data_IF_131934236878
#
_entry.id   IF_131934236878
#
_cell.length_a   1.000
_cell.length_b   1.000
_cell.length_c   1.000
_cell.angle_alpha   90.00
_cell.angle_beta   90.00
_cell.angle_gamma   90.00
#
_symmetry.space_group_name_H-M   'P 1'
#
loop_
_entity.id
_entity.type
_entity.pdbx_description
1 polymer ?
#
# COMPACT_ATOMS: atom_id res chain seq x y z
N UNK A 1 5.95 -2.26 -5.12
CA UNK A 1 6.54 -1.98 -4.24
C UNK A 1 6.73 -0.17 -4.36
N UNK A 2 7.57 0.55 -4.55
CA UNK A 2 7.80 1.61 -4.49
C UNK A 2 6.46 2.96 -4.38
N UNK A 3 5.60 2.33 -5.47
CA UNK A 3 4.54 3.53 -5.74
C UNK A 3 3.39 2.70 -4.34
N UNK A 4 3.66 1.73 -4.12
CA UNK A 4 2.81 1.28 -3.10
C UNK A 4 2.74 1.93 -1.81
N UNK A 5 4.57 2.00 -1.01
CA UNK A 5 4.59 2.88 -0.41
C UNK A 5 4.59 4.21 -0.22
N UNK A 6 4.90 4.54 -1.52
CA UNK A 6 4.56 6.17 -1.63
C UNK A 6 2.97 6.78 -0.87
N UNK A 7 2.18 5.48 -1.93
CA UNK A 7 0.28 5.66 -1.58
C UNK A 7 0.08 5.80 -0.51
N UNK A 8 0.85 4.61 0.48
CA UNK A 8 0.64 4.51 2.32
C UNK A 8 1.25 5.86 2.89
N UNK A 9 1.96 6.87 2.56
CA UNK A 9 3.19 7.78 3.07
C UNK A 9 1.92 8.93 2.94
N UNK A 10 1.70 9.33 1.99
CA UNK A 10 0.58 10.01 0.92
C UNK A 10 -0.62 9.81 2.05
N UNK A 11 -0.86 8.60 2.05
CA UNK A 11 -2.16 8.08 3.13
C UNK A 11 -1.94 8.69 4.55
N UNK A 12 -0.71 8.30 5.15
CA UNK A 12 -0.44 8.64 6.67
C UNK A 12 -0.63 9.88 6.50
N UNK A 13 0.16 10.96 6.00
CA UNK A 13 0.21 12.03 5.93
C UNK A 13 -1.03 13.05 5.81
N UNK A 14 -2.31 12.43 5.16
CA UNK A 14 -3.49 13.09 4.41
C UNK A 14 -4.12 12.75 5.93
N UNK A 15 -4.30 11.74 6.78
CA UNK A 15 -5.36 10.94 7.41
C UNK A 15 -4.98 11.56 8.50
N UNK A 16 -2.91 11.49 8.71
CA UNK A 16 -2.90 12.73 10.35
C UNK A 16 -3.58 14.12 10.53
N UNK A 17 -3.28 14.88 9.08
CA UNK A 17 -4.28 16.19 9.14
C UNK A 17 -5.72 15.90 9.39
N UNK A 18 -6.33 15.08 8.52
CA UNK A 18 -7.41 14.83 8.81
C UNK A 18 -8.11 14.37 10.18
N UNK A 19 -7.09 14.00 11.34
CA UNK A 19 -6.93 13.74 12.59
C UNK A 19 -6.94 15.21 13.51
N UNK A 20 -5.82 15.36 12.99
CA UNK A 20 -5.45 16.54 13.66
C UNK A 20 -6.73 17.39 13.61
N UNK A 21 -7.42 18.28 12.20
CA UNK A 21 -8.48 18.76 12.34
C UNK A 21 -9.19 18.26 13.24
N UNK A 22 -10.14 17.14 13.40
CA UNK A 22 -11.07 16.23 14.20
C UNK A 22 -11.07 16.84 15.38
N UNK A 23 -9.79 16.36 15.82
CA UNK A 23 -9.15 16.79 17.34
C UNK A 23 -9.43 17.86 18.01
N UNK A 24 -8.07 18.99 17.17
CA UNK A 24 -7.65 19.83 17.55
C UNK A 24 -8.23 21.25 16.89
N UNK A 25 -9.29 21.05 16.06
CA UNK A 25 -10.05 21.87 15.55
C UNK A 25 -11.50 21.52 15.27
N UNK A 26 -12.13 21.54 16.17
CA UNK A 26 -13.82 20.70 16.07
C UNK A 26 -14.30 22.01 15.53
N UNK A 27 -14.43 23.50 16.02
CA UNK A 27 -14.93 24.26 15.56
C UNK A 27 -14.77 24.62 14.23
N UNK A 28 -13.73 24.27 13.18
CA UNK A 28 -13.66 24.71 12.15
C UNK A 28 -14.63 23.90 10.72
N UNK A 29 -15.91 24.77 10.74
CA UNK A 29 -16.88 25.21 9.79
C UNK A 29 -16.92 25.19 8.46
N UNK A 30 -15.06 25.57 7.73
CA UNK A 30 -15.19 25.56 6.38
C UNK A 30 -15.62 24.56 5.33
N UNK A 31 -16.99 24.75 4.86
CA UNK A 31 -17.29 23.85 3.98
C UNK A 31 -16.42 23.40 2.83
N UNK A 32 -15.57 24.49 2.37
CA UNK A 32 -15.01 23.94 1.16
C UNK A 32 -13.13 23.59 1.59
N UNK A 33 -12.73 23.85 2.82
CA UNK A 33 -12.00 23.24 3.53
C UNK A 33 -12.44 21.56 3.76
N UNK A 34 -13.29 21.45 4.22
CA UNK A 34 -13.83 20.46 4.50
C UNK A 34 -14.06 19.58 2.93
N UNK A 35 -14.17 19.94 2.08
CA UNK A 35 -14.57 19.23 1.03
C UNK A 35 -13.18 18.12 0.66
N UNK A 36 -12.36 20.01 0.56
CA UNK A 36 -10.76 18.96 0.05
C UNK A 36 -10.42 18.18 1.03
N UNK A 37 -10.46 18.28 2.05
CA UNK A 37 -9.81 16.89 3.25
C UNK A 37 -10.61 15.73 2.89
N UNK A 38 -12.07 15.63 2.40
CA UNK A 38 -12.78 14.48 2.17
C UNK A 38 -12.21 14.08 0.78
N UNK A 39 -11.86 14.55 -0.08
CA UNK A 39 -11.77 14.62 -1.22
C UNK A 39 -10.35 13.75 -1.10
N UNK A 40 -9.23 14.63 -0.96
CA UNK A 40 -7.92 13.49 -0.21
C UNK A 40 -7.52 12.50 0.21
N UNK A 41 -9.07 12.20 1.38
CA UNK A 41 -8.81 11.32 1.88
C UNK A 41 -9.26 10.40 1.25
N UNK A 42 -10.58 10.49 0.21
CA UNK A 42 -11.15 9.82 -0.68
C UNK A 42 -9.45 9.04 -1.85
N UNK A 43 -9.18 10.09 -2.04
CA UNK A 43 -7.70 9.97 -3.21
C UNK A 43 -6.97 8.93 -2.64
N UNK A 44 -6.72 9.03 -1.32
CA UNK A 44 -5.59 8.08 -0.49
C UNK A 44 -5.95 7.07 -0.69
N UNK A 45 -7.52 6.52 0.07
CA UNK A 45 -7.66 5.17 0.27
C UNK A 45 -7.38 4.99 -1.02
N UNK A 46 -8.00 5.22 -2.50
CA UNK A 46 -8.42 4.68 -3.75
C UNK A 46 -7.04 4.49 -3.59
N UNK A 47 -5.73 5.46 -3.65
CA UNK A 47 -4.41 5.26 -3.83
C UNK A 47 -4.04 3.91 -3.41
N UNK A 48 -4.14 3.86 -1.93
CA UNK A 48 -3.93 2.88 -1.41
C UNK A 48 -4.08 1.07 -2.36
N UNK A 49 -5.80 1.33 -2.27
CA UNK A 49 -6.36 0.07 -3.01
C UNK A 49 -5.69 0.11 -4.25
N UNK A 50 -6.23 0.84 -5.21
CA UNK A 50 -5.31 0.78 -6.87
C UNK A 50 -3.98 0.28 -6.59
N UNK A 51 -2.78 0.65 -5.97
CA UNK A 51 -1.77 0.54 -6.03
C UNK A 51 -1.30 -1.12 -5.90
N UNK A 52 -2.32 -1.59 -5.23
CA UNK A 52 -1.95 -3.01 -5.33
C UNK A 52 -2.74 -4.15 -6.38
N UNK A 53 -3.70 -3.42 -6.89
CA UNK A 53 -4.40 -3.62 -8.31
C UNK A 53 -3.09 -3.26 -9.28
N UNK A 54 -2.27 -2.39 -9.80
CA UNK A 54 -1.23 -2.45 -10.00
C UNK A 54 0.22 -3.44 -10.21
N UNK A 55 0.30 -3.69 -8.84
CA UNK A 55 1.11 -4.48 -8.23
C UNK A 55 0.95 -5.94 -9.11
N UNK A 56 -0.71 -6.15 -8.36
CA UNK A 56 -1.03 -7.10 -8.82
C UNK A 56 -1.03 -8.02 -10.52
N UNK A 57 -1.22 -6.56 -11.72
CA UNK A 57 -1.42 -6.80 -12.96
C UNK A 57 0.21 -6.47 -13.27
N UNK A 58 1.06 -5.83 -13.00
CA UNK A 58 2.50 -6.18 -13.17
C UNK A 58 3.00 -7.40 -13.17
N UNK A 59 2.16 -8.22 -11.97
CA UNK A 59 2.69 -9.82 -11.71
C UNK A 59 2.03 -10.44 -12.75
N UNK A 60 0.78 -10.44 -13.19
CA UNK A 60 0.15 -10.73 -14.28
C UNK A 60 1.25 -10.73 -15.86
N UNK A 61 1.52 -9.52 -16.03
CA UNK A 61 2.59 -9.57 -17.47
C UNK A 61 3.61 -10.54 -17.11
N UNK A 62 4.61 -10.10 -15.79
CA UNK A 62 5.51 -11.35 -15.21
C UNK A 62 5.28 -12.50 -16.07
N UNK A 63 3.92 -13.15 -15.37
CA UNK A 63 3.49 -14.69 -15.36
C UNK A 63 3.29 -15.12 -16.44
N UNK A 64 2.56 -14.18 -17.39
CA UNK A 64 1.84 -14.32 -18.96
C UNK A 64 2.29 -14.04 -19.57
N UNK A 65 2.48 -12.98 -19.75
CA UNK A 65 3.48 -12.37 -20.81
C UNK A 65 4.57 -12.29 -21.27
N UNK A 66 5.71 -12.50 -20.16
CA UNK A 66 6.97 -12.48 -20.37
C UNK A 66 7.63 -13.89 -21.20
N UNK A 67 7.06 -14.48 -21.82
CA UNK A 67 7.08 -15.53 -22.74
C UNK A 67 6.80 -14.87 -24.09
N UNK A 68 5.86 -14.32 -24.48
CA UNK A 68 5.13 -14.10 -25.79
C UNK A 68 5.16 -12.91 -25.86
N UNK A 69 5.71 -11.62 -25.06
CA UNK A 69 5.78 -9.96 -25.37
C UNK A 69 6.67 -9.70 -24.16
N UNK A 70 7.61 -9.76 -24.52
CA UNK A 70 8.86 -9.21 -23.27
C UNK A 70 9.04 -7.61 -23.72
N UNK A 71 8.66 -7.11 -24.49
CA UNK A 71 8.42 -5.81 -24.20
C UNK A 71 7.40 -5.32 -23.08
N UNK A 72 6.68 -6.34 -22.96
CA UNK A 72 5.69 -5.28 -21.51
C UNK A 72 6.43 -5.58 -20.60
N UNK A 73 7.69 -6.25 -20.39
CA UNK A 73 8.37 -6.44 -19.10
C UNK A 73 9.19 -5.39 -18.78
N UNK A 74 9.64 -4.62 -19.65
CA UNK A 74 10.08 -3.32 -20.30
C UNK A 74 9.91 -2.02 -18.89
N UNK A 75 11.00 -1.21 -18.08
CA UNK A 75 10.25 -0.33 -16.93
C UNK A 75 9.57 0.64 -17.76
N UNK A 76 9.18 1.17 -18.58
CA UNK A 76 8.49 2.45 -19.38
C UNK A 76 7.07 1.60 -19.46
N UNK A 77 6.88 0.05 -19.40
CA UNK A 77 5.84 -0.17 -19.08
C UNK A 77 4.81 0.08 -17.63
N UNK A 78 6.03 -0.67 -16.88
CA UNK A 78 5.93 -0.05 -15.47
C UNK A 78 5.56 1.15 -15.07
N UNK A 79 5.98 2.24 -16.24
CA UNK A 79 5.67 4.01 -15.76
C UNK A 79 4.48 4.18 -16.17
N UNK A 80 4.01 3.77 -17.54
CA UNK A 80 3.24 4.10 -17.92
C UNK A 80 1.68 3.25 -16.91
N UNK A 81 1.85 2.39 -16.35
CA UNK A 81 0.51 1.44 -15.35
C UNK A 81 0.73 2.45 -14.53
N UNK A 82 1.83 3.24 -13.72
CA UNK A 82 1.83 3.80 -12.44
C UNK A 82 1.10 5.14 -12.90
N UNK A 83 1.75 5.73 -14.16
CA UNK A 83 0.96 7.23 -14.34
C UNK A 83 -0.49 6.75 -14.12
N UNK A 84 -1.08 6.19 -15.23
CA UNK A 84 -2.70 5.66 -15.11
C UNK A 84 -3.35 5.20 -13.82
N UNK A 85 -2.37 4.50 -13.03
CA UNK A 85 -2.76 4.51 -11.64
C UNK A 85 -3.22 6.04 -11.30
N UNK A 86 -2.27 6.79 -11.27
CA UNK A 86 -2.49 7.72 -10.36
C UNK A 86 -3.29 8.83 -11.14
N UNK A 87 -3.50 8.72 -12.67
CA UNK A 87 -4.77 9.51 -12.83
C UNK A 87 -5.94 9.17 -12.57
N UNK A 88 -6.10 8.23 -12.66
CA UNK A 88 -7.49 7.11 -12.04
C UNK A 88 -8.03 7.48 -10.78
N UNK A 89 -6.63 7.25 -9.82
CA UNK A 89 -6.95 8.14 -8.56
C UNK A 89 -7.23 8.98 -8.42
N UNK A 90 -7.18 10.41 -9.06
CA UNK A 90 -7.46 11.55 -9.01
C UNK A 90 -8.80 12.05 -9.75
N UNK A 91 -9.32 10.95 -10.60
CA UNK A 91 -10.57 11.11 -11.42
C UNK A 91 -11.53 10.54 -10.82
N UNK A 92 -10.98 9.15 -9.80
CA UNK A 92 -12.96 8.29 -9.35
C UNK A 92 -13.34 9.18 -8.21
N UNK A 93 -12.18 10.24 -7.11
CA UNK A 93 -12.95 10.89 -6.36
C UNK A 93 -13.35 12.27 -6.99
N UNK A 94 -13.10 12.46 -7.66
CA UNK A 94 -13.34 13.95 -8.31
C UNK A 94 -15.15 14.43 -8.02
N UNK A 95 -15.57 12.90 -8.62
CA UNK A 95 -17.25 13.00 -8.40
C UNK A 95 -17.58 13.67 -6.87
N UNK A 96 -16.86 13.25 -5.96
CA UNK A 96 -17.23 13.87 -4.53
C UNK A 96 -17.05 15.34 -4.54
N UNK A 97 -16.41 15.93 -4.80
CA UNK A 97 -15.34 17.31 -5.10
C UNK A 97 -17.17 18.25 -6.30
N UNK A 98 -17.18 17.56 -7.09
CA UNK A 98 -18.34 18.07 -8.24
C UNK A 98 -19.08 17.79 -7.50
N UNK A 99 -20.06 16.90 -7.02
CA UNK A 99 -21.36 17.08 -6.58
C UNK A 99 -21.70 17.39 -5.26
N UNK A 100 -20.58 18.43 -4.52
CA UNK A 100 -20.45 19.22 -3.75
C UNK A 100 -21.69 17.93 -2.30
N UNK A 101 -21.15 16.87 -2.54
CA UNK A 101 -22.10 15.61 -1.29
C UNK A 101 -21.71 15.97 0.36
N UNK A 102 -19.94 16.56 0.23
CA UNK A 102 -18.89 16.31 1.10
C UNK A 102 -19.77 17.31 1.68
N UNK A 103 -20.10 17.25 3.17
CA UNK A 103 -20.41 17.75 4.12
C UNK A 103 -19.92 18.23 5.64
N UNK A 104 -19.82 18.98 6.37
CA UNK A 104 -19.23 18.98 7.61
C UNK A 104 -20.42 18.47 8.47
N UNK A 105 -20.39 17.72 9.31
CA UNK A 105 -20.55 17.20 10.44
C UNK A 105 -19.86 17.41 11.52
N UNK A 106 -20.19 18.06 12.88
CA UNK A 106 -20.05 17.94 13.80
C UNK A 106 -19.41 16.41 14.76
N UNK A 107 -17.87 16.67 15.15
CA UNK A 107 -17.51 15.24 15.72
C UNK A 107 -16.99 14.00 14.19
N UNK A 108 -17.52 14.39 13.45
CA UNK A 108 -17.18 13.72 12.34
C UNK A 108 -16.01 13.48 11.66
N UNK A 109 -15.77 13.06 10.23
CA UNK A 109 -14.89 13.50 8.89
C UNK A 109 -15.51 14.01 8.48
N UNK A 110 -15.30 14.86 7.43
CA UNK A 110 -15.37 15.21 6.34
C UNK A 110 -15.78 14.45 5.38
N UNK A 111 -16.38 13.74 5.36
CA UNK A 111 -17.50 12.29 4.12
C UNK A 111 -18.62 12.90 3.65
N UNK A 112 -19.00 12.25 2.45
CA UNK A 112 -20.50 11.48 1.85
C UNK A 112 -21.28 11.33 3.08
N UNK A 113 -22.60 12.12 3.46
CA UNK A 113 -23.61 11.70 4.41
C UNK A 113 -24.19 10.63 3.98
N UNK A 114 -24.80 9.57 4.48
CA UNK A 114 -25.47 8.44 3.71
C UNK A 114 -26.64 8.40 3.15
N UNK A 115 -27.48 9.86 3.54
CA UNK A 115 -28.05 9.98 2.40
C UNK A 115 -27.83 10.18 1.37
N UNK A 116 -26.84 10.51 0.68
CA UNK A 116 -26.67 10.21 -0.60
C UNK A 116 -26.20 8.47 -1.09
N UNK A 117 -26.83 7.92 -0.90
CA UNK A 117 -27.04 6.06 -1.02
C UNK A 117 -26.10 5.87 -2.45
N UNK A 118 -26.83 6.76 -3.09
CA UNK A 118 -25.61 6.61 -4.93
C UNK A 118 -24.32 6.28 -4.97
N UNK A 119 -23.91 7.35 -4.18
CA UNK A 119 -22.72 8.05 -4.07
C UNK A 119 -22.35 7.62 -3.14
N UNK A 120 -22.49 6.99 -2.07
CA UNK A 120 -21.91 5.98 -1.54
C UNK A 120 -21.66 4.84 -1.59
N UNK A 121 -22.82 4.31 -2.49
CA UNK A 121 -22.59 2.76 -2.96
C UNK A 121 -21.28 3.14 -4.52
N UNK A 122 -21.42 4.39 -4.85
CA UNK A 122 -20.65 4.48 -5.87
C UNK A 122 -19.11 4.34 -5.15
N UNK A 123 -18.75 5.10 -4.06
CA UNK A 123 -17.50 5.13 -3.50
C UNK A 123 -16.99 3.45 -2.66
N UNK A 124 -18.13 2.75 -2.30
CA UNK A 124 -18.07 1.52 -1.50
C UNK A 124 -17.34 0.44 -2.67
N UNK A 125 -18.12 0.87 -4.38
CA UNK A 125 -18.11 -0.62 -5.17
C UNK A 125 -16.45 0.40 -5.69
N UNK A 126 -16.55 1.54 -6.25
CA UNK A 126 -15.47 1.74 -6.68
C UNK A 126 -14.11 1.95 -6.25
N UNK A 127 -13.98 1.84 -4.61
CA UNK A 127 -12.87 2.41 -4.08
C UNK A 127 -12.48 1.00 -3.59
N UNK A 128 -13.26 0.02 -3.38
CA UNK A 128 -13.08 -1.08 -2.52
C UNK A 128 -13.46 -2.58 -3.44
N UNK A 129 -14.77 -2.75 -3.68
CA UNK A 129 -15.12 -4.05 -3.96
C UNK A 129 -14.39 -4.20 -5.32
N UNK A 130 -14.33 -2.90 -6.73
CA UNK A 130 -13.45 -3.36 -8.04
C UNK A 130 -12.44 -3.85 -7.67
N UNK A 131 -11.42 -3.05 -6.79
CA UNK A 131 -10.01 -3.28 -7.03
C UNK A 131 -10.00 -4.53 -6.12
N UNK A 132 -10.32 -4.64 -5.09
CA UNK A 132 -10.37 -6.28 -4.17
C UNK A 132 -10.58 -7.30 -5.41
N UNK A 133 -11.77 -7.68 -6.43
CA UNK A 133 -12.30 -8.08 -6.60
C UNK A 133 -11.32 -8.53 -8.36
N UNK A 134 -11.24 -7.71 -8.60
CA UNK A 134 -9.97 -7.28 -10.13
C UNK A 134 -8.53 -7.71 -9.47
N UNK A 135 -8.11 -7.56 -8.43
CA UNK A 135 -7.16 -7.92 -8.12
C UNK A 135 -7.43 -10.10 -7.11
N UNK A 136 -8.29 -10.28 -7.00
CA UNK A 136 -8.57 -11.63 -6.55
C UNK A 136 -8.96 -12.12 -7.60
N UNK A 137 -9.15 -12.00 -8.86
CA UNK A 137 -9.75 -12.78 -10.37
C UNK A 137 -8.07 -12.54 -10.80
N UNK A 138 -6.94 -11.48 -10.80
CA UNK A 138 -5.85 -11.77 -11.32
C UNK A 138 -5.23 -13.02 -10.80
N UNK A 139 -5.27 -12.99 -9.29
CA UNK A 139 -4.47 -14.16 -8.44
C UNK A 139 -5.05 -15.57 -8.72
N UNK A 140 -6.38 -15.56 -8.69
CA UNK A 140 -6.91 -16.92 -8.54
C UNK A 140 -6.35 -17.50 -10.53
N UNK A 141 -6.30 -16.48 -11.62
CA UNK A 141 -5.64 -16.85 -12.84
C UNK A 141 -4.02 -17.21 -13.00
N UNK A 142 -3.30 -16.42 -12.13
CA UNK A 142 -2.15 -17.17 -11.78
C UNK A 142 -1.76 -18.35 -11.13
N UNK A 143 -2.55 -18.13 -10.30
CA UNK A 143 -2.40 -19.91 -9.16
C UNK A 143 -3.29 -20.77 -10.38
N UNK A 144 -4.16 -20.66 -10.92
CA UNK A 144 -4.48 -21.80 -11.67
C UNK A 144 -3.47 -21.94 -12.86
N UNK A 145 -2.94 -21.32 -13.41
CA UNK A 145 -1.79 -21.18 -14.71
C UNK A 145 -0.66 -22.34 -13.74
N UNK A 146 -0.15 -21.51 -12.52
CA UNK A 146 1.01 -22.16 -12.12
C UNK A 146 0.35 -23.92 -11.92
N UNK A 147 -0.74 -23.83 -11.31
CA UNK A 147 -0.89 -25.31 -10.90
C UNK A 147 -1.47 -26.16 -12.42
N UNK A 148 -1.38 -25.81 -13.59
CA UNK A 148 -1.69 -26.40 -14.61
C UNK A 148 -0.69 -26.70 -15.27
N UNK A 149 0.51 -25.35 -15.15
CA UNK A 149 1.93 -25.85 -15.43
C UNK A 149 2.58 -27.07 -14.75
N UNK A 150 2.46 -26.65 -13.35
CA UNK A 150 2.82 -28.08 -12.66
C UNK A 150 2.42 -29.83 -12.81
N UNK A 151 1.37 -29.41 -13.37
CA UNK A 151 0.50 -30.63 -13.82
C UNK A 151 1.37 -31.21 -15.24
N UNK A 152 1.82 -30.11 -16.40
CA UNK A 152 2.17 -30.63 -17.30
C UNK A 152 3.72 -30.75 -17.43
N UNK A 153 4.32 -30.47 -16.35
CA UNK A 153 5.66 -30.12 -16.44
C UNK A 153 6.26 -30.96 -15.37
N UNK A 154 6.16 -32.46 -15.32
CA UNK A 154 6.85 -33.26 -14.14
C UNK A 154 8.40 -33.31 -14.61
N UNK A 155 8.80 -32.45 -15.77
CA UNK A 155 10.29 -32.53 -15.97
C UNK A 155 10.91 -31.27 -16.29
N UNK A 156 12.06 -30.96 -15.54
CA UNK A 156 13.14 -29.91 -16.08
C UNK A 156 13.02 -28.52 -15.98
N UNK A 157 13.93 -28.31 -14.77
CA UNK A 157 14.26 -26.92 -14.65
C UNK A 157 14.18 -25.84 -13.95
N UNK A 158 12.24 -25.72 -13.95
CA UNK A 158 11.44 -24.66 -13.71
C UNK A 158 11.42 -24.08 -12.45
N UNK A 159 12.21 -25.19 -11.06
CA UNK A 159 11.34 -25.05 -9.74
C UNK A 159 11.95 -24.04 -9.06
N UNK A 160 13.10 -23.15 -9.08
CA UNK A 160 13.50 -22.17 -8.21
C UNK A 160 12.60 -20.69 -8.58
N UNK A 161 12.25 -20.09 -9.32
CA UNK A 161 11.51 -19.06 -10.09
C UNK A 161 9.92 -19.18 -9.62
N UNK A 162 9.47 -21.07 -9.75
CA UNK A 162 8.52 -21.22 -9.45
C UNK A 162 7.64 -21.10 -7.87
N UNK A 163 8.86 -21.63 -7.07
CA UNK A 163 9.00 -21.73 -5.90
C UNK A 163 9.04 -19.87 -5.11
N UNK A 164 9.54 -19.43 -5.98
CA UNK A 164 10.04 -17.90 -5.07
C UNK A 164 8.03 -17.14 -5.58
N UNK A 165 7.86 -17.37 -6.81
CA UNK A 165 6.72 -16.87 -7.55
C UNK A 165 5.65 -17.19 -6.78
N UNK A 166 5.54 -18.28 -6.08
CA UNK A 166 4.23 -18.62 -5.12
C UNK A 166 4.67 -18.22 -3.60
N UNK A 167 5.80 -18.33 -3.32
CA UNK A 167 6.35 -17.35 -1.84
C UNK A 167 5.37 -16.17 -2.05
N UNK A 168 5.64 -15.38 -3.37
CA UNK A 168 5.73 -13.75 -3.66
C UNK A 168 3.80 -13.93 -3.50
N UNK A 169 3.03 -14.90 -3.87
CA UNK A 169 1.63 -15.02 -3.90
C UNK A 169 1.27 -15.28 -2.51
N UNK A 170 1.62 -15.73 -1.94
CA UNK A 170 0.63 -16.29 -0.74
C UNK A 170 0.90 -15.15 0.29
N UNK A 171 2.82 -14.23 0.27
CA UNK A 171 2.60 -13.29 0.76
C UNK A 171 1.55 -11.69 0.36
N UNK A 172 1.31 -11.96 -0.71
CA UNK A 172 0.06 -10.42 -1.10
C UNK A 172 -1.51 -11.46 -0.77
N UNK A 173 -1.38 -12.56 -1.05
CA UNK A 173 -2.52 -12.95 -0.53
C UNK A 173 -2.93 -12.83 0.88
N UNK A 174 -2.09 -12.68 1.93
CA UNK A 174 -1.91 -12.30 3.03
C UNK A 174 -2.18 -10.53 3.57
N UNK A 175 -1.45 -9.81 2.97
CA UNK A 175 -1.30 -8.61 2.86
C UNK A 175 -3.12 -8.30 2.18
N UNK A 176 -3.67 -8.99 0.75
CA UNK A 176 -5.17 -8.64 0.82
C UNK A 176 -6.12 -9.03 2.10
N UNK A 177 -5.43 -10.08 2.86
CA UNK A 177 -6.68 -10.28 3.67
C UNK A 177 -6.39 -9.46 5.16
N UNK A 178 -5.45 -9.28 5.16
CA UNK A 178 -5.56 -8.15 6.58
C UNK A 178 -6.26 -6.54 6.13
N UNK A 179 -5.91 -6.06 4.50
CA UNK A 179 -6.49 -4.70 4.26
C UNK A 179 -8.17 -5.23 4.14
N UNK A 180 -8.71 -6.64 3.82
CA UNK A 180 -9.61 -6.80 4.10
C UNK A 180 -10.48 -6.61 5.19
N UNK A 181 -9.81 -7.34 6.34
CA UNK A 181 -10.82 -7.22 7.45
C UNK A 181 -10.30 -5.54 7.67
N UNK A 182 -9.34 -5.08 8.02
CA UNK A 182 -9.67 -3.47 8.26
C UNK A 182 -10.67 -2.87 7.57
N UNK A 183 -11.11 -3.11 6.59
CA UNK A 183 -12.32 -2.73 6.11
C UNK A 183 -13.80 -3.23 6.57
N UNK A 184 -13.63 -4.39 7.30
CA UNK A 184 -15.18 -5.12 7.62
C UNK A 184 -15.64 -4.05 8.63
N UNK A 185 -15.30 -3.26 9.52
CA UNK A 185 -16.12 -2.57 10.48
C UNK A 185 -16.80 -1.45 10.09
N UNK A 186 -16.17 -0.69 8.61
CA UNK A 186 -16.28 0.28 8.02
C UNK A 186 -17.84 -0.34 7.36
N UNK A 187 -17.57 -1.80 6.77
CA UNK A 187 -19.18 -2.10 5.88
C UNK A 187 -19.79 -2.59 6.67
N UNK A 188 -19.48 -2.70 8.36
CA UNK A 188 -20.21 -2.91 9.68
C UNK A 188 -21.71 -1.31 9.49
N UNK A 189 -20.66 -0.13 10.00
CA UNK A 189 -20.84 1.23 9.59
C UNK A 189 -22.03 1.08 8.95
N UNK A 190 -22.23 0.74 7.56
CA UNK A 190 -22.66 1.29 6.47
C UNK A 190 -24.00 0.55 6.52
N UNK A 191 -23.94 -0.78 6.99
CA UNK A 191 -25.59 -1.57 7.41
C UNK A 191 -25.85 -1.21 8.75
N UNK A 192 -25.35 -0.67 9.85
CA UNK A 192 -25.92 -0.68 10.94
C UNK A 192 -26.05 0.64 11.54
N UNK A 193 -25.21 1.31 10.42
CA UNK A 193 -25.18 3.15 11.00
C UNK A 193 -24.91 3.55 12.95
N UNK A 194 -24.17 2.47 13.26
CA UNK A 194 -23.91 2.81 14.91
C UNK A 194 -22.96 3.88 14.82
N UNK A 195 -22.18 4.66 15.51
CA UNK A 195 -21.25 5.60 15.90
C UNK A 195 -20.10 4.59 15.66
N UNK A 196 -20.06 3.68 16.92
CA UNK A 196 -19.22 2.74 17.30
C UNK A 196 -18.48 1.97 16.05
N UNK A 197 -19.01 1.44 14.89
CA UNK A 197 -18.48 1.02 13.78
C UNK A 197 -17.92 2.01 12.84
N UNK A 198 -18.37 3.57 12.99
CA UNK A 198 -17.51 4.29 12.39
C UNK A 198 -16.04 4.57 12.36
N UNK A 199 -16.11 5.22 13.97
CA UNK A 199 -14.68 5.28 14.70
C UNK A 199 -14.16 4.08 14.65
N UNK A 200 -14.82 2.72 15.17
CA UNK A 200 -13.79 1.72 15.04
C UNK A 200 -13.25 1.30 13.35
N UNK A 201 -13.63 2.03 12.26
CA UNK A 201 -13.55 1.44 11.08
C UNK A 201 -12.54 2.94 10.73
N UNK A 202 -12.25 3.77 10.97
CA UNK A 202 -11.11 4.65 11.14
C UNK A 202 -10.31 4.42 11.29
N UNK A 203 -9.93 3.82 12.71
CA UNK A 203 -9.07 3.31 13.43
C UNK A 203 -8.13 2.21 13.13
N UNK A 204 -9.52 1.24 12.58
CA UNK A 204 -8.68 0.11 11.88
C UNK A 204 -8.37 0.08 10.65
N UNK A 205 -9.10 0.72 9.91
CA UNK A 205 -8.54 1.06 8.59
C UNK A 205 -6.78 1.70 8.18
N UNK A 206 -6.60 2.27 9.17
CA UNK A 206 -5.32 3.31 9.69
C UNK A 206 -4.34 2.22 10.22
N UNK A 207 -4.74 1.08 11.39
CA UNK A 207 -4.62 -0.43 11.79
C UNK A 207 -3.95 -0.80 10.70
N UNK A 208 -4.87 -1.22 10.03
CA UNK A 208 -4.26 -2.46 8.78
C UNK A 208 -3.20 -1.82 7.35
N UNK A 209 -3.27 -0.59 7.16
CA UNK A 209 -2.21 0.10 6.81
C UNK A 209 -0.66 -0.19 7.13
N UNK A 210 -0.53 -0.36 8.54
CA UNK A 210 0.83 -0.22 9.48
C UNK A 210 0.69 -1.35 9.63
N UNK A 211 -0.11 -2.87 9.63
CA UNK A 211 0.26 -3.83 10.23
C UNK A 211 0.64 -4.22 8.35
N UNK A 212 -0.24 -4.21 7.56
CA UNK A 212 0.41 -4.25 6.04
C UNK A 212 1.57 -4.31 5.57
N UNK A 213 2.05 -3.11 6.34
CA UNK A 213 3.79 -2.67 5.70
C UNK A 213 4.95 -3.69 7.08
N UNK A 214 5.01 -3.84 8.02
CA UNK A 214 4.92 -4.53 8.85
C UNK A 214 4.86 -6.01 8.41
N UNK A 215 3.87 -6.63 7.92
CA UNK A 215 3.61 -7.84 7.54
C UNK A 215 4.70 -8.10 6.03
N UNK A 216 4.78 -6.93 5.37
CA UNK A 216 5.31 -6.86 3.72
C UNK A 216 6.32 -6.86 4.51
N UNK A 217 7.17 -6.06 4.95
CA UNK A 217 8.83 -5.87 5.84
C UNK A 217 9.22 -7.91 5.94
N UNK A 218 8.33 -8.41 6.96
CA UNK A 218 8.54 -9.61 7.24
C UNK A 218 8.65 -11.27 6.65
N UNK A 219 7.57 -10.43 5.41
CA UNK A 219 7.03 -11.46 4.73
C UNK A 219 8.37 -11.12 3.34
N UNK A 220 8.72 -10.60 2.93
CA UNK A 220 9.91 -10.35 1.84
C UNK A 220 10.89 -10.41 1.97
N UNK A 221 11.81 -11.68 2.04
CA UNK A 221 13.18 -11.95 2.03
C UNK A 221 13.92 -10.83 1.60
N UNK A 222 14.04 -10.34 0.82
CA UNK A 222 15.09 -9.48 -0.04
C UNK A 222 15.09 -7.95 0.86
N UNK A 223 13.96 -7.45 1.39
CA UNK A 223 13.16 -6.35 1.90
C UNK A 223 13.83 -6.59 3.27
N UNK A 224 13.45 -7.80 4.00
CA UNK A 224 14.19 -8.03 5.05
C UNK A 224 15.55 -8.13 5.54
N UNK A 225 16.17 -8.34 4.12
CA UNK A 225 17.22 -8.89 4.23
C UNK A 225 18.33 -7.16 4.09
N UNK A 226 17.80 -6.54 3.59
CA UNK A 226 18.50 -5.12 3.07
C UNK A 226 18.00 -4.00 4.59
N UNK A 227 16.59 -4.58 5.44
CA UNK A 227 16.39 -3.52 6.45
C UNK A 227 17.31 -4.30 7.09
N UNK A 228 17.76 -5.75 7.28
CA UNK A 228 18.30 -6.20 9.05
C UNK A 228 20.09 -5.41 8.62
N UNK A 229 20.67 -5.67 7.15
CA UNK A 229 21.83 -4.77 7.15
C UNK A 229 21.82 -3.26 7.39
N UNK A 230 20.93 -2.28 7.37
CA UNK A 230 20.56 -0.71 7.27
C UNK A 230 21.22 -1.23 8.81
N UNK A 231 20.01 -1.88 10.14
CA UNK A 231 20.12 -1.85 11.11
C UNK A 231 21.76 -2.70 11.86
N UNK A 232 21.99 -3.37 11.04
CA UNK A 232 23.05 -3.57 11.68
C UNK A 232 25.00 -2.95 10.97
N UNK A 233 24.27 -2.39 9.72
CA UNK A 233 25.57 -1.07 9.53
C UNK A 233 25.58 -0.18 10.64
N UNK A 234 24.27 0.49 10.74
CA UNK A 234 24.02 1.64 11.51
C UNK A 234 24.35 0.93 13.09
N UNK A 235 24.14 -0.13 13.72
CA UNK A 235 24.56 0.22 15.01
C UNK A 235 26.37 -1.24 15.07
N UNK A 236 27.34 -0.62 14.03
CA UNK A 236 28.65 -0.73 13.97
C UNK A 236 29.08 0.62 14.18
N UNK A 237 29.57 0.67 15.84
CA UNK A 237 30.22 1.63 16.48
C UNK A 237 31.37 1.10 16.45
N UNK A 238 32.06 1.55 15.03
CA UNK A 238 33.74 1.11 15.46
C UNK A 238 34.26 1.43 16.27
N UNK A 239 35.12 0.86 17.46
CA UNK A 239 36.04 1.42 18.72
C UNK A 239 36.81 1.98 17.93
N UNK A 240 37.10 3.25 18.65
CA UNK A 240 38.13 4.58 18.25
C UNK A 240 39.15 3.83 18.83
N UNK A 241 39.97 2.87 18.17
CA UNK A 241 41.21 2.06 18.20
C UNK A 241 42.44 3.13 18.00
N UNK A 242 42.74 3.96 18.81
CA UNK A 242 44.15 3.90 19.16
C UNK A 242 45.15 4.45 17.93
N UNK A 243 44.47 6.23 17.56
CA UNK A 243 45.76 6.56 16.70
C UNK A 243 46.96 7.48 17.98
N UNK A 244 47.34 6.81 18.61
CA UNK A 244 48.43 6.93 19.81
C UNK A 244 49.37 6.21 19.52
N UNK A 245 49.00 4.99 18.94
CA UNK A 245 50.21 4.07 18.76
C UNK A 245 51.22 4.05 17.56
N UNK A 246 50.68 4.79 16.62
CA UNK A 246 51.22 4.90 15.10
C UNK A 246 52.54 6.11 15.46
N UNK A 247 52.02 7.03 16.23
CA UNK A 247 53.10 8.09 15.93
C UNK A 247 54.29 7.97 17.13
N UNK A 248 54.49 6.74 18.24
CA UNK A 248 55.69 6.43 18.85
C UNK A 248 56.34 5.27 18.00
N UNK A 249 56.17 5.14 16.98
CA UNK A 249 57.16 3.67 15.94
C UNK A 249 57.58 4.83 15.20
N UNK A 250 57.36 5.59 14.53
CA UNK A 250 57.93 6.59 13.59
C UNK A 250 59.05 7.24 14.43
N UNK A 251 59.23 7.97 15.52
CA UNK A 251 60.50 8.68 16.34
C UNK A 251 61.41 8.16 16.50
N UNK A 252 61.19 6.17 16.97
CA UNK A 252 62.61 5.35 17.41
C UNK A 252 62.96 4.49 15.68
N UNK A 253 62.34 5.05 14.91
CA UNK A 253 63.42 4.68 13.48
C UNK A 253 64.39 5.88 12.82
N UNK A 254 64.44 6.93 13.23
CA UNK A 254 65.01 8.34 13.52
C UNK A 254 66.54 8.29 14.58
N UNK A 255 66.67 6.67 15.00
CA UNK A 255 68.10 6.85 15.83
C UNK A 255 68.49 5.64 15.67
N UNK A 256 69.12 5.55 14.42
CA UNK A 256 69.94 4.37 14.31
C UNK A 256 70.87 4.53 13.10
#
# INVERSE_FOLDING_TARGET
MCNTCIASIVYCIVQTINYSFLIFLPWEKGDIGCQWRGYFGYMTISAATYSYLVQATSRLFFARFSTKYPWLLTFKTHYYLILIHWIAVLIIPLSSVITKDIRFRPGLLCWVPLKYTIHVAYTVFGYYFVPIASIMIIYIYIYKRIKNERKRAKSILHTVNEKRDLEVLRNIVILLFIYITGGVPTMLFLLFTMEIFYLAGIVTFTLAVTVEKICTILLDRELRQVVWNIIYSRNRVTPFENTITQTRNATNAKRV
#
